data_IF_187990495989
#
_entry.id   IF_187990495989
#
_cell.length_a   1.000
_cell.length_b   1.000
_cell.length_c   1.000
_cell.angle_alpha   90.00
_cell.angle_beta   90.00
_cell.angle_gamma   90.00
#
_symmetry.space_group_name_H-M   'P 1'
#
loop_
_entity.id
_entity.type
_entity.pdbx_description
1 polymer ?
#
# COMPACT_ATOMS: atom_id res chain seq x y z
N UNK A 1 -24.00 3.68 20.95
CA UNK A 1 -23.40 4.89 20.39
C UNK A 1 -21.58 5.14 20.70
N UNK A 2 -21.41 5.21 22.05
CA UNK A 2 -20.24 5.52 22.48
C UNK A 2 -19.38 4.43 22.30
N UNK A 3 -19.49 3.50 22.74
CA UNK A 3 -18.87 1.91 22.30
C UNK A 3 -18.56 0.98 20.95
N UNK A 4 -19.30 1.59 19.99
CA UNK A 4 -19.28 1.44 18.68
C UNK A 4 -18.06 2.44 18.52
N UNK A 5 -17.55 3.43 18.84
CA UNK A 5 -16.79 4.31 17.95
C UNK A 5 -15.17 3.84 18.34
N UNK A 6 -15.00 2.94 19.77
CA UNK A 6 -13.94 2.67 20.41
C UNK A 6 -13.69 1.28 19.30
N UNK A 7 -15.01 0.65 19.45
CA UNK A 7 -14.70 -0.93 18.40
C UNK A 7 -14.35 -0.57 17.34
N UNK A 8 -14.61 -0.05 16.67
CA UNK A 8 -14.47 0.67 15.13
C UNK A 8 -13.08 0.84 14.88
N UNK A 9 -12.47 1.83 15.91
CA UNK A 9 -10.98 2.49 16.30
C UNK A 9 -9.75 0.93 16.17
N UNK A 10 -10.48 0.28 17.04
CA UNK A 10 -9.50 -1.24 17.52
C UNK A 10 -9.75 -1.54 16.24
N UNK A 11 -10.93 -2.20 15.60
CA UNK A 11 -11.13 -3.31 14.79
C UNK A 11 -9.84 -2.56 13.16
N UNK A 12 -10.09 -1.36 13.06
CA UNK A 12 -9.31 -0.32 11.81
C UNK A 12 -8.16 -0.21 11.93
N UNK A 13 -7.31 -0.28 13.90
CA UNK A 13 -6.02 -0.23 13.64
C UNK A 13 -5.59 -1.85 13.30
N UNK A 14 -5.86 -2.69 14.10
CA UNK A 14 -5.64 -4.01 13.74
C UNK A 14 -6.03 -4.42 12.19
N UNK A 15 -6.69 -3.78 11.49
CA UNK A 15 -6.95 -4.33 10.15
C UNK A 15 -5.47 -3.10 9.68
N UNK A 16 -5.10 -1.99 9.60
CA UNK A 16 -4.05 -1.56 9.08
C UNK A 16 -3.25 -2.00 9.54
N UNK A 17 -2.55 -2.60 10.76
CA UNK A 17 -1.44 -2.95 11.03
C UNK A 17 -1.23 -4.28 10.03
N UNK A 18 -2.01 -4.91 10.10
CA UNK A 18 -2.20 -6.82 9.21
C UNK A 18 -1.75 -5.72 7.88
N UNK A 19 -2.29 -5.00 7.32
CA UNK A 19 -1.89 -4.53 5.62
C UNK A 19 -0.31 -3.51 5.89
N UNK A 20 -0.22 -3.01 6.32
CA UNK A 20 1.19 -2.65 6.79
C UNK A 20 2.60 -3.66 7.00
N UNK A 21 2.19 -4.78 7.79
CA UNK A 21 2.65 -5.69 7.90
C UNK A 21 3.35 -6.65 6.43
N UNK A 22 1.98 -6.40 5.63
CA UNK A 22 1.84 -6.94 4.30
C UNK A 22 2.64 -6.33 3.52
N UNK A 23 2.60 -4.80 3.46
CA UNK A 23 3.36 -4.28 2.95
C UNK A 23 4.90 -4.07 3.20
N UNK A 24 4.96 -4.07 4.13
CA UNK A 24 6.54 -4.55 4.39
C UNK A 24 7.48 -5.36 3.87
N UNK A 25 6.18 -6.83 4.21
CA UNK A 25 6.82 -7.70 3.37
C UNK A 25 7.47 -7.55 2.11
N UNK A 26 6.15 -6.95 1.13
CA UNK A 26 6.29 -6.44 -0.42
C UNK A 26 7.80 -6.09 -0.88
N UNK A 27 8.06 -4.78 0.38
CA UNK A 27 9.08 -4.42 -0.14
C UNK A 27 10.26 -4.71 0.30
N UNK A 28 10.64 -5.95 0.91
CA UNK A 28 11.87 -6.97 1.67
C UNK A 28 11.25 -7.78 0.28
N UNK A 29 10.49 -7.68 -0.74
CA UNK A 29 10.61 -9.10 -1.37
C UNK A 29 9.80 -10.19 -1.34
N UNK A 30 9.30 -10.28 -0.10
CA UNK A 30 9.19 -11.93 0.86
C UNK A 30 7.85 -12.41 -0.08
N UNK A 31 6.70 -10.73 -0.47
CA UNK A 31 5.48 -11.55 -1.62
C UNK A 31 5.51 -10.23 -2.61
N UNK A 32 4.26 -10.84 -3.48
CA UNK A 32 4.47 -10.19 -4.55
C UNK A 32 3.19 -8.96 -3.42
N UNK A 33 3.29 -7.76 -4.21
CA UNK A 33 2.32 -6.67 -3.66
C UNK A 33 1.45 -6.42 -5.23
N UNK A 34 0.13 -6.32 -4.98
CA UNK A 34 -1.17 -6.28 -6.02
C UNK A 34 -1.86 -5.10 -6.13
N UNK A 35 -2.77 -5.05 -7.11
CA UNK A 35 -4.11 -4.23 -6.90
C UNK A 35 -5.06 -4.14 -5.69
N UNK A 36 -5.36 -5.96 -5.24
CA UNK A 36 -6.29 -5.92 -4.90
C UNK A 36 -5.78 -5.45 -2.97
N UNK A 37 -4.70 -5.53 -2.88
CA UNK A 37 -3.84 -5.07 -1.53
C UNK A 37 -3.79 -3.62 -1.35
N UNK A 38 -4.01 -2.92 -2.65
CA UNK A 38 -4.09 -1.31 -2.74
C UNK A 38 -5.40 -1.22 -2.35
N UNK A 39 -6.41 -2.12 -3.04
CA UNK A 39 -7.87 -2.04 -2.73
C UNK A 39 -8.73 -2.27 -1.22
N UNK A 40 -7.37 -3.14 -0.51
CA UNK A 40 -8.19 -3.47 1.19
C UNK A 40 -7.77 -2.04 1.81
N UNK A 41 -6.83 -1.51 1.31
CA UNK A 41 -6.54 -0.29 2.49
C UNK A 41 -7.64 0.86 2.21
N UNK A 42 -8.60 0.75 0.81
CA UNK A 42 -9.69 1.92 1.33
C UNK A 42 -10.43 1.67 2.13
N UNK A 43 -11.21 0.70 2.59
CA UNK A 43 -12.07 -0.12 3.48
C UNK A 43 -11.91 0.96 4.83
N UNK A 44 -10.71 0.49 5.49
CA UNK A 44 -10.23 1.59 6.75
C UNK A 44 -10.03 2.87 6.72
N UNK A 45 -9.64 3.32 5.77
CA UNK A 45 -10.02 4.93 5.09
C UNK A 45 -10.66 5.60 5.13
N UNK A 46 -12.00 5.03 4.59
CA UNK A 46 -13.35 5.38 4.45
C UNK A 46 -14.35 5.41 5.56
N UNK A 47 -13.72 3.92 6.01
CA UNK A 47 -14.51 4.27 7.10
C UNK A 47 -14.09 5.00 8.29
N UNK A 48 -12.69 5.33 8.67
CA UNK A 48 -11.96 6.30 9.27
C UNK A 48 -12.54 7.89 9.20
N UNK A 49 -12.30 8.10 7.92
CA UNK A 49 -12.84 9.28 7.24
C UNK A 49 -14.67 10.27 8.28
N UNK A 50 -15.16 9.85 8.69
CA UNK A 50 -16.13 10.78 9.55
C UNK A 50 -15.66 11.25 10.68
N UNK A 51 -14.78 9.77 11.29
CA UNK A 51 -14.18 9.83 12.80
C UNK A 51 -13.39 10.54 12.95
N UNK A 52 -12.35 10.76 11.91
CA UNK A 52 -11.15 11.68 11.48
C UNK A 52 -11.83 13.15 11.28
N UNK A 53 -12.41 13.44 10.68
CA UNK A 53 -13.50 14.59 10.46
C UNK A 53 -13.99 15.62 11.51
N UNK A 54 -14.66 14.63 12.43
CA UNK A 54 -14.61 15.25 13.67
C UNK A 54 -14.10 14.69 15.01
N UNK A 55 -13.00 14.18 15.00
CA UNK A 55 -11.69 14.04 16.31
C UNK A 55 -11.47 14.96 17.25
N UNK A 56 -11.68 16.45 16.50
CA UNK A 56 -11.72 17.63 18.14
C UNK A 56 -12.86 17.52 18.91
N UNK A 57 -13.95 17.37 18.48
CA UNK A 57 -15.43 17.49 19.01
C UNK A 57 -15.35 15.55 19.65
N UNK A 58 -15.23 14.88 19.02
CA UNK A 58 -14.78 13.35 19.83
C UNK A 58 -13.79 13.56 20.78
N UNK A 59 -12.92 13.77 20.82
CA UNK A 59 -11.92 13.76 21.68
C UNK A 59 -11.78 14.96 23.27
N UNK A 60 -12.97 15.64 22.54
CA UNK A 60 -13.62 16.77 24.23
C UNK A 60 -14.32 15.76 24.90
N UNK A 61 -15.10 14.81 24.19
CA UNK A 61 -16.50 14.14 24.84
C UNK A 61 -15.52 12.88 24.83
N UNK A 62 -14.59 12.51 24.71
CA UNK A 62 -13.93 11.16 24.88
C UNK A 62 -12.32 11.17 24.54
N UNK A 63 -11.69 11.91 25.77
CA UNK A 63 -10.53 11.90 25.44
C UNK A 63 -9.54 10.20 25.31
N UNK A 64 -10.36 9.40 26.15
CA UNK A 64 -9.82 8.30 26.27
C UNK A 64 -9.39 7.36 24.79
N UNK A 65 -9.92 8.32 23.93
CA UNK A 65 -9.72 7.44 22.50
C UNK A 65 -8.99 8.21 21.34
N UNK A 66 -7.99 9.01 22.10
CA UNK A 66 -6.94 9.94 21.91
C UNK A 66 -5.75 8.40 21.14
N UNK A 67 -5.73 8.24 22.40
CA UNK A 67 -4.43 7.05 22.08
C UNK A 67 -4.50 6.17 20.89
N UNK A 68 -5.20 5.74 20.53
CA UNK A 68 -6.45 5.34 19.50
C UNK A 68 -6.08 5.83 17.82
N UNK A 69 -6.73 7.55 17.97
CA UNK A 69 -6.75 8.21 16.94
C UNK A 69 -5.15 8.41 16.76
N UNK A 70 -4.87 8.80 17.66
CA UNK A 70 -2.49 8.64 17.42
C UNK A 70 -2.11 7.38 16.97
N UNK A 71 -2.31 6.50 16.99
CA UNK A 71 -2.49 5.15 16.42
C UNK A 71 -2.66 4.82 15.04
N UNK A 72 -3.67 5.81 14.83
CA UNK A 72 -4.30 5.79 13.45
C UNK A 72 -3.49 5.78 12.88
N UNK A 73 -3.36 7.35 12.89
CA UNK A 73 -2.29 8.70 12.33
C UNK A 73 -1.37 8.16 11.78
N UNK A 74 -0.54 7.60 12.68
CA UNK A 74 0.76 7.12 12.53
C UNK A 74 0.80 6.12 11.52
N UNK A 75 0.16 4.56 11.82
CA UNK A 75 0.03 3.50 10.60
C UNK A 75 -0.65 4.04 9.44
N UNK A 76 -1.32 5.56 9.34
CA UNK A 76 -1.74 5.99 7.83
C UNK A 76 -0.18 6.67 7.01
N UNK A 77 0.30 7.43 8.37
CA UNK A 77 1.43 8.34 7.77
C UNK A 77 2.82 6.67 7.20
N UNK A 78 3.30 5.63 8.05
CA UNK A 78 3.70 4.28 7.54
C UNK A 78 3.37 3.97 6.43
N UNK A 79 2.36 3.95 6.47
CA UNK A 79 1.62 2.90 5.25
C UNK A 79 1.87 3.80 3.78
N UNK A 80 1.47 5.13 3.48
CA UNK A 80 1.95 6.34 2.84
C UNK A 80 3.46 6.14 2.29
N UNK A 81 4.19 6.19 3.24
CA UNK A 81 5.63 5.91 3.25
C UNK A 81 5.61 4.60 2.44
N UNK A 82 5.44 3.58 3.01
CA UNK A 82 5.76 1.99 2.62
C UNK A 82 4.81 2.09 0.98
N UNK A 83 4.17 2.47 0.74
CA UNK A 83 3.39 2.85 -0.35
C UNK A 83 4.07 3.34 -1.81
N UNK A 84 4.64 4.44 -1.16
CA UNK A 84 5.92 5.42 -1.72
C UNK A 84 7.17 4.65 -2.17
N UNK A 85 7.94 3.49 -1.25
CA UNK A 85 8.99 2.50 -1.47
C UNK A 85 8.59 1.60 -2.47
N UNK A 86 7.14 0.71 -2.66
CA UNK A 86 6.03 -0.34 -3.41
C UNK A 86 6.08 0.53 -5.02
N UNK A 87 5.70 1.78 -5.02
CA UNK A 87 5.82 2.06 -6.42
C UNK A 87 6.75 2.28 -6.87
N UNK A 88 7.98 2.87 -5.94
CA UNK A 88 9.50 2.93 -7.03
C UNK A 88 9.94 1.22 -7.40
N UNK A 89 9.41 0.63 -6.65
CA UNK A 89 10.25 -1.09 -6.80
C UNK A 89 9.28 -1.23 -8.15
N UNK A 90 8.14 -1.21 -7.62
CA UNK A 90 7.07 -1.55 -9.27
C UNK A 90 7.65 -0.58 -10.43
N UNK A 91 7.92 0.76 -10.44
CA UNK A 91 8.54 0.73 -11.21
C UNK A 91 9.96 0.74 -12.23
N UNK A 92 10.91 0.86 -10.95
CA UNK A 92 11.85 -0.07 -11.16
C UNK A 92 11.98 -1.79 -12.05
N UNK A 93 10.79 -2.26 -11.50
CA UNK A 93 10.77 -4.05 -11.96
C UNK A 93 10.07 -3.71 -13.48
N UNK A 94 9.39 -2.50 -13.43
CA UNK A 94 8.86 -2.31 -15.28
C UNK A 94 10.06 -1.93 -15.75
N UNK A 95 10.30 -1.05 -15.90
CA UNK A 95 11.72 -0.78 -16.86
C UNK A 95 12.67 -1.75 -16.87
N UNK A 96 13.07 -2.74 -15.91
CA UNK A 96 13.59 -3.69 -15.99
C UNK A 96 13.10 -5.02 -16.87
N UNK A 97 12.00 -4.94 -17.42
CA UNK A 97 11.19 -5.67 -18.20
C UNK A 97 11.30 -5.27 -19.63
N UNK A 98 10.72 -4.01 -19.68
CA UNK A 98 10.88 -3.36 -20.87
C UNK A 98 12.46 -3.29 -21.78
N UNK A 99 13.14 -3.29 -21.06
CA UNK A 99 14.72 -3.18 -21.05
C UNK A 99 14.86 -5.00 -21.75
N UNK A 100 14.61 -5.76 -20.91
CA UNK A 100 14.56 -7.33 -21.39
C UNK A 100 13.81 -7.61 -22.39
N UNK A 101 12.77 -6.56 -22.86
CA UNK A 101 11.91 -6.79 -24.19
C UNK A 101 12.45 -6.72 -25.28
N UNK A 102 13.26 -5.18 -24.81
CA UNK A 102 13.72 -4.66 -26.26
C UNK A 102 15.07 -5.87 -26.25
N UNK A 103 15.99 -6.21 -25.69
CA UNK A 103 17.15 -7.00 -25.71
C UNK A 103 16.44 -8.35 -26.66
N UNK A 104 15.75 -8.59 -26.28
CA UNK A 104 14.70 -10.27 -26.92
C UNK A 104 14.24 -9.67 -28.32
N UNK A 105 13.62 -8.53 -28.34
CA UNK A 105 13.38 -8.33 -29.79
C UNK A 105 14.83 -7.98 -30.56
N UNK A 106 15.78 -6.89 -30.39
CA UNK A 106 16.62 -7.12 -30.86
C UNK A 106 17.70 -8.78 -31.38
N UNK A 107 17.83 -9.06 -30.56
CA UNK A 107 18.28 -10.56 -31.04
C UNK A 107 17.74 -11.23 -32.06
N UNK A 108 16.19 -11.28 -31.81
CA UNK A 108 15.24 -11.57 -33.15
C UNK A 108 15.56 -11.18 -34.53
N UNK A 109 15.80 -9.69 -34.57
CA UNK A 109 16.09 -8.95 -35.69
C UNK A 109 17.60 -9.50 -36.15
N UNK A 110 18.24 -9.75 -35.48
CA UNK A 110 19.59 -10.28 -35.34
C UNK A 110 19.95 -11.68 -36.54
N UNK A 111 19.30 -12.28 -35.67
CA UNK A 111 18.80 -13.83 -35.89
C UNK A 111 18.25 -14.00 -36.94
N UNK A 112 17.22 -12.65 -37.59
CA UNK A 112 16.40 -12.65 -38.87
C UNK A 112 17.08 -12.08 -39.58
N UNK A 113 18.42 -11.56 -39.67
CA UNK A 113 19.03 -11.05 -40.70
C UNK A 113 20.33 -11.76 -41.23
N UNK A 114 20.36 -12.10 -39.77
CA UNK A 114 21.85 -13.44 -40.20
C UNK A 114 21.56 -14.55 -41.03
N UNK A 115 20.27 -15.02 -40.97
CA UNK A 115 19.42 -16.02 -41.95
C UNK A 115 19.28 -15.57 -43.31
N UNK A 116 19.10 -14.46 -43.30
CA UNK A 116 18.77 -13.99 -44.90
C UNK A 116 19.83 -13.36 -45.77
N UNK A 117 20.99 -13.23 -45.22
CA UNK A 117 22.73 -12.98 -45.72
C UNK A 117 23.46 -14.45 -45.51
N UNK A 118 22.80 -15.51 -45.37
CA UNK A 118 22.99 -17.27 -45.77
C UNK A 118 22.17 -17.71 -46.79
#
# INVERSE_FOLDING_TARGET
MYADIGQTLLRVNASLAGLLTEARRAVHGECDFCVEDVRKIRGPVEEMAPIMTESAELLRRQPELEEGLELYRSQLGDLQTTLGQIRVMLLARQASLEAGRAQLSAVSQWMGAFRQTR
#
